data_IF_233108765291
#
_entry.id   IF_233108765291
#
_cell.length_a   1.000
_cell.length_b   1.000
_cell.length_c   1.000
_cell.angle_alpha   90.00
_cell.angle_beta   90.00
_cell.angle_gamma   90.00
#
_symmetry.space_group_name_H-M   'P 1'
#
loop_
_entity.id
_entity.type
_entity.pdbx_description
1 polymer ?
#
# COMPACT_ATOMS: atom_id res chain seq x y z
N UNK A 1 30.08 -11.99 -4.42
CA UNK A 1 29.45 -10.60 -4.41
C UNK A 1 27.92 -10.65 -4.19
N UNK A 2 27.05 -9.64 -3.24
CA UNK A 2 26.00 -9.75 -3.09
C UNK A 2 25.22 -8.77 -4.58
N UNK A 3 23.82 -9.00 -4.29
CA UNK A 3 23.23 -8.22 -5.12
C UNK A 3 23.52 -6.69 -5.05
N UNK A 4 23.07 -6.67 -3.45
CA UNK A 4 23.45 -4.83 -3.08
C UNK A 4 25.01 -4.52 -3.47
N UNK A 5 26.11 -5.26 -3.87
CA UNK A 5 27.10 -4.94 -4.23
C UNK A 5 27.26 -4.52 -5.35
N UNK A 6 26.60 -5.69 -6.41
CA UNK A 6 26.58 -5.03 -7.86
C UNK A 6 26.28 -4.09 -8.00
N UNK A 7 24.97 -3.58 -7.03
CA UNK A 7 23.66 -2.45 -7.93
C UNK A 7 24.81 -1.21 -7.54
N UNK A 8 25.13 -1.61 -6.55
CA UNK A 8 26.50 -0.38 -6.17
C UNK A 8 27.38 0.21 -6.87
N UNK A 9 28.30 -1.14 -7.26
CA UNK A 9 29.16 -1.03 -8.35
C UNK A 9 28.61 -0.28 -9.80
N UNK A 10 27.77 -0.81 -10.14
CA UNK A 10 27.06 -0.39 -11.33
C UNK A 10 26.81 1.30 -11.16
N UNK A 11 26.16 1.46 -10.20
CA UNK A 11 25.65 2.73 -9.51
C UNK A 11 26.75 3.64 -9.52
N UNK A 12 28.02 3.32 -9.14
CA UNK A 12 29.23 4.14 -9.12
C UNK A 12 29.68 4.64 -10.76
N UNK A 13 29.45 4.00 -11.84
CA UNK A 13 29.71 4.19 -12.87
C UNK A 13 28.83 5.25 -13.32
N UNK A 14 27.45 5.41 -12.90
CA UNK A 14 26.50 6.55 -13.38
C UNK A 14 27.11 7.98 -13.46
N UNK A 15 26.85 8.66 -14.77
CA UNK A 15 27.07 10.00 -14.81
C UNK A 15 25.85 10.81 -13.30
N UNK A 16 26.68 11.81 -13.14
CA UNK A 16 25.50 12.74 -11.58
C UNK A 16 24.20 12.72 -12.14
N UNK A 17 23.57 13.18 -13.51
CA UNK A 17 22.27 13.01 -13.66
C UNK A 17 21.89 11.71 -13.83
N UNK A 18 22.17 10.63 -14.04
CA UNK A 18 21.34 9.18 -13.96
C UNK A 18 21.42 9.14 -12.44
N UNK A 19 22.39 9.31 -11.68
CA UNK A 19 22.79 8.87 -9.88
C UNK A 19 21.57 9.68 -9.15
N UNK A 20 21.34 11.22 -10.08
CA UNK A 20 20.03 12.11 -9.01
C UNK A 20 18.63 11.41 -10.01
N UNK A 21 18.49 10.47 -11.26
CA UNK A 21 17.03 9.87 -11.62
C UNK A 21 16.52 8.87 -10.79
N UNK A 22 18.24 8.02 -10.42
CA UNK A 22 18.12 7.02 -9.61
C UNK A 22 17.85 7.10 -8.48
N UNK A 23 18.47 8.12 -7.55
CA UNK A 23 17.78 8.49 -6.34
C UNK A 23 16.02 8.52 -5.76
N UNK A 24 15.86 9.61 -7.51
CA UNK A 24 14.14 9.98 -7.55
C UNK A 24 13.18 8.94 -7.51
N UNK A 25 14.18 8.03 -8.33
CA UNK A 25 13.23 6.49 -8.69
C UNK A 25 13.28 5.80 -7.55
N UNK A 26 14.22 5.66 -6.70
CA UNK A 26 14.36 4.83 -5.82
C UNK A 26 13.86 5.39 -4.30
N UNK A 27 13.31 6.48 -4.19
CA UNK A 27 12.68 7.39 -2.87
C UNK A 27 10.83 7.31 -3.59
N UNK A 28 11.06 7.41 -4.40
CA UNK A 28 9.33 7.04 -5.43
C UNK A 28 8.86 5.75 -4.71
N UNK A 29 9.80 4.31 -5.12
CA UNK A 29 9.19 3.16 -4.70
C UNK A 29 9.27 2.88 -3.25
N UNK A 30 10.21 3.56 -2.03
CA UNK A 30 10.23 3.55 -0.80
C UNK A 30 9.06 3.88 -0.41
N UNK A 31 8.38 5.27 -0.72
CA UNK A 31 7.77 6.02 -0.59
C UNK A 31 6.45 4.97 -0.52
N UNK A 32 6.14 4.53 -1.40
CA UNK A 32 5.22 3.68 -2.16
C UNK A 32 5.19 2.12 -1.04
N UNK A 33 6.25 1.56 -1.36
CA UNK A 33 6.76 0.41 0.48
C UNK A 33 5.87 0.70 1.08
N UNK A 34 6.48 2.24 1.81
CA UNK A 34 6.60 2.54 3.44
C UNK A 34 4.59 2.39 3.64
N UNK A 35 3.86 3.22 2.32
CA UNK A 35 2.74 3.34 2.21
C UNK A 35 1.84 1.94 2.80
N UNK A 36 2.19 1.21 1.60
CA UNK A 36 1.61 -0.51 1.95
C UNK A 36 2.19 -1.01 3.12
N UNK A 37 3.55 -0.75 3.71
CA UNK A 37 3.43 -1.35 4.79
C UNK A 37 2.85 -1.16 6.02
N UNK A 38 2.63 0.57 5.92
CA UNK A 38 1.51 0.93 7.08
C UNK A 38 0.35 0.75 7.28
N UNK A 39 0.02 0.60 5.79
CA UNK A 39 -1.73 -0.14 5.54
C UNK A 39 -1.61 -1.65 6.36
N UNK A 40 -0.42 -2.34 5.64
CA UNK A 40 -1.04 -3.60 6.11
C UNK A 40 -0.53 -4.17 7.56
N UNK A 41 0.27 -2.96 8.82
CA UNK A 41 0.14 -2.79 9.58
C UNK A 41 -0.70 -2.20 10.38
N UNK A 42 -1.48 -1.54 9.82
CA UNK A 42 -2.65 -0.74 10.47
C UNK A 42 -3.85 -1.94 11.13
N UNK A 43 -4.46 -1.43 12.46
CA UNK A 43 -5.05 -1.92 13.21
C UNK A 43 -6.51 -1.97 12.90
N UNK A 44 -7.34 -3.50 12.02
CA UNK A 44 -8.50 -3.45 11.97
C UNK A 44 -9.56 -2.62 11.87
N UNK A 45 -9.64 -2.28 12.51
CA UNK A 45 -10.37 -1.05 13.38
C UNK A 45 -10.13 0.37 12.93
N UNK A 46 -9.45 0.83 12.85
CA UNK A 46 -8.67 1.62 12.75
C UNK A 46 -9.09 2.13 10.66
N UNK A 47 -7.94 0.48 9.94
CA UNK A 47 -8.68 0.38 8.79
C UNK A 47 -10.30 0.72 8.54
N UNK A 48 -11.24 0.24 9.58
CA UNK A 48 -12.99 0.37 8.94
C UNK A 48 -13.04 1.75 9.12
N UNK A 49 -12.61 2.62 9.95
CA UNK A 49 -12.74 4.04 10.59
C UNK A 49 -12.31 4.74 8.95
N UNK A 50 -11.21 4.40 8.74
CA UNK A 50 -10.43 5.48 7.79
C UNK A 50 -11.04 4.93 6.24
N UNK A 51 -11.65 3.45 5.91
CA UNK A 51 -12.43 3.72 4.67
C UNK A 51 -13.65 3.72 4.63
N UNK A 52 -14.18 3.65 5.66
CA UNK A 52 -15.80 4.03 5.72
C UNK A 52 -16.61 4.87 5.01
N UNK A 53 -17.61 4.44 4.43
CA UNK A 53 -17.84 5.69 3.05
C UNK A 53 -16.82 6.16 1.60
N UNK A 54 -15.69 5.16 1.58
CA UNK A 54 -14.95 5.23 0.52
C UNK A 54 -15.83 4.73 -0.96
N UNK A 55 -16.82 3.88 -1.04
CA UNK A 55 -17.69 3.14 -1.77
C UNK A 55 -19.36 4.15 -2.14
N UNK A 56 -18.76 5.50 -1.32
CA UNK A 56 -20.65 5.76 -1.10
C UNK A 56 -20.91 6.40 -2.58
N UNK A 57 -20.32 6.70 -3.37
CA UNK A 57 -20.32 7.40 -4.55
C UNK A 57 -20.38 6.00 -5.51
N UNK A 58 -19.75 5.33 -5.40
CA UNK A 58 -19.67 3.48 -6.04
C UNK A 58 -20.99 3.64 -6.72
N UNK A 59 -21.56 4.19 -8.10
CA UNK A 59 -22.86 3.69 -8.94
C UNK A 59 -23.26 2.68 -8.92
N UNK A 60 -22.77 1.67 -8.41
CA UNK A 60 -23.32 0.07 -8.61
C UNK A 60 -24.64 0.48 -7.42
N UNK A 61 -25.80 -0.44 -8.43
CA UNK A 61 -27.06 -0.30 -7.55
C UNK A 61 -27.14 -1.71 -6.48
N UNK A 62 -26.98 -1.51 -5.03
CA UNK A 62 -26.98 -2.43 -3.99
C UNK A 62 -28.23 -2.78 -4.62
N UNK A 63 -28.30 -3.97 -4.37
CA UNK A 63 -29.84 -4.76 -3.96
C UNK A 63 -30.35 -4.38 -2.31
N UNK A 64 -31.81 -4.47 -1.75
CA UNK A 64 -31.80 -4.17 -0.57
C UNK A 64 -31.21 -5.14 0.06
N UNK A 65 -30.59 -4.48 1.66
CA UNK A 65 -30.30 -5.61 2.56
C UNK A 65 -31.36 -6.20 2.94
N UNK A 66 -31.25 -7.53 3.30
CA UNK A 66 -32.06 -8.34 3.79
C UNK A 66 -32.07 -7.65 5.70
N UNK A 67 -32.98 -8.68 5.71
CA UNK A 67 -32.59 -8.37 7.67
C UNK A 67 -31.61 -9.16 8.34
N UNK A 68 -31.14 -8.57 8.82
CA UNK A 68 -29.98 -9.56 9.75
C UNK A 68 -30.84 -10.72 10.20
N UNK A 69 -30.33 -12.10 9.89
CA UNK A 69 -30.22 -13.31 10.97
C UNK A 69 -30.16 -13.05 12.23
N UNK A 70 -30.78 -13.69 13.09
CA UNK A 70 -30.11 -13.78 14.54
C UNK A 70 -29.12 -14.62 14.64
N UNK A 71 -27.46 -14.59 14.43
CA UNK A 71 -26.42 -15.69 14.58
C UNK A 71 -26.61 -16.27 15.81
N UNK A 72 -26.55 -17.77 16.44
CA UNK A 72 -26.28 -18.12 17.61
C UNK A 72 -24.57 -17.23 17.66
N UNK A 73 -24.59 -17.40 19.46
CA UNK A 73 -23.37 -16.84 19.97
C UNK A 73 -21.58 -17.51 19.43
N UNK A 74 -20.73 -17.12 19.26
CA UNK A 74 -19.89 -17.98 19.09
C UNK A 74 -18.98 -18.37 20.56
N UNK A 75 -18.86 -19.74 20.14
CA UNK A 75 -18.20 -20.42 21.41
C UNK A 75 -17.03 -20.41 21.75
#
# INVERSE_FOLDING_TARGET
MTIYEQVSQMAAQLSLAEKLRLIEMLSASLRRELEVEAFQRMPWHEFVERTAGLLGDDPIERPPQLQLEEREPLE
#
